data_IF_483871619973
#
_entry.id   IF_483871619973
#
_cell.length_a   1.000
_cell.length_b   1.000
_cell.length_c   1.000
_cell.angle_alpha   90.00
_cell.angle_beta   90.00
_cell.angle_gamma   90.00
#
_symmetry.space_group_name_H-M   'P 1'
#
loop_
_entity.id
_entity.type
_entity.pdbx_description
1 polymer ?
#
# COMPACT_ATOMS: atom_id res chain seq x y z
N UNK A 1 -16.38 -7.01 26.38
CA UNK A 1 -16.93 -7.67 24.68
C UNK A 1 -18.53 -8.81 25.49
N UNK A 2 -18.27 -8.76 26.27
CA UNK A 2 -20.16 -10.06 27.22
C UNK A 2 -21.31 -8.92 26.42
N UNK A 3 -21.98 -9.72 26.32
CA UNK A 3 -23.44 -9.14 25.14
C UNK A 3 -23.18 -8.54 24.15
N UNK A 4 -22.03 -8.81 23.41
CA UNK A 4 -22.10 -8.08 21.84
C UNK A 4 -22.94 -9.42 20.74
N UNK A 5 -23.27 -8.88 19.84
CA UNK A 5 -23.98 -9.94 19.02
C UNK A 5 -23.22 -10.28 17.85
N UNK A 6 -23.33 -11.30 16.89
CA UNK A 6 -22.63 -12.18 16.34
C UNK A 6 -23.69 -12.46 15.22
N UNK A 7 -23.19 -12.91 14.04
CA UNK A 7 -23.64 -13.47 12.66
C UNK A 7 -23.02 -14.68 12.82
N UNK A 8 -23.38 -15.91 12.58
CA UNK A 8 -22.98 -17.17 12.39
C UNK A 8 -22.27 -17.07 10.75
N UNK A 9 -21.43 -17.39 10.25
CA UNK A 9 -20.45 -17.47 8.71
C UNK A 9 -21.02 -18.57 8.24
N UNK A 10 -21.13 -19.83 9.02
CA UNK A 10 -20.97 -21.15 8.33
C UNK A 10 -21.50 -22.00 9.85
N UNK A 11 -22.36 -23.47 9.17
CA UNK A 11 -22.91 -23.94 10.17
C UNK A 11 -21.78 -24.89 11.04
N UNK A 12 -22.39 -24.72 12.56
CA UNK A 12 -21.70 -25.58 13.23
C UNK A 12 -21.85 -26.79 14.28
N UNK A 13 -21.99 -28.17 14.08
CA UNK A 13 -22.88 -29.21 14.91
C UNK A 13 -22.53 -29.45 16.08
N UNK A 14 -21.36 -29.09 17.30
CA UNK A 14 -20.97 -28.60 18.18
C UNK A 14 -20.54 -30.53 18.89
N UNK A 15 -20.67 -31.28 18.03
CA UNK A 15 -20.96 -32.86 18.28
C UNK A 15 -19.37 -33.45 19.10
N UNK A 16 -18.24 -32.59 17.82
CA UNK A 16 -16.64 -32.83 18.53
C UNK A 16 -16.08 -32.29 19.60
N UNK A 17 -17.29 -31.08 20.64
CA UNK A 17 -16.70 -30.76 22.08
C UNK A 17 -18.19 -30.53 22.73
N UNK A 18 -18.07 -31.21 24.04
CA UNK A 18 -18.78 -31.75 25.23
C UNK A 18 -19.98 -30.83 25.58
N UNK A 19 -19.34 -29.39 25.31
CA UNK A 19 -20.52 -28.17 25.26
C UNK A 19 -20.55 -27.47 24.22
N UNK A 20 -20.01 -28.29 22.69
CA UNK A 20 -20.69 -26.77 21.78
C UNK A 20 -22.03 -27.07 21.59
N UNK A 21 -22.04 -25.39 20.76
CA UNK A 21 -23.33 -24.77 20.81
C UNK A 21 -23.24 -24.77 19.44
N UNK A 22 -24.99 -25.84 18.39
CA UNK A 22 -25.26 -26.06 17.60
C UNK A 22 -25.92 -24.67 16.75
N UNK A 23 -25.79 -24.59 15.91
CA UNK A 23 -26.23 -23.71 14.86
C UNK A 23 -26.20 -23.56 13.10
N UNK A 24 -26.96 -23.17 12.25
CA UNK A 24 -26.98 -23.15 10.87
C UNK A 24 -26.02 -21.58 10.51
N UNK A 25 -25.39 -21.41 10.13
CA UNK A 25 -25.14 -19.89 8.60
C UNK A 25 -26.46 -19.36 8.60
N UNK A 26 -25.89 -17.64 8.87
CA UNK A 26 -26.56 -16.97 9.24
C UNK A 26 -27.51 -16.89 10.81
N UNK A 27 -27.76 -17.69 11.55
CA UNK A 27 -28.21 -17.35 12.44
C UNK A 27 -27.26 -16.55 13.87
N UNK A 28 -27.90 -15.30 14.79
CA UNK A 28 -27.64 -14.49 15.55
C UNK A 28 -27.50 -15.30 17.18
N UNK A 29 -26.11 -15.02 17.60
CA UNK A 29 -25.94 -15.32 18.80
C UNK A 29 -25.37 -14.09 19.53
N UNK A 30 -25.46 -14.24 20.58
CA UNK A 30 -25.16 -13.19 22.04
C UNK A 30 -23.83 -13.67 22.32
N UNK A 31 -22.56 -13.06 22.42
CA UNK A 31 -21.79 -13.65 22.96
C UNK A 31 -21.22 -13.26 24.61
N UNK A 32 -21.36 -14.47 25.56
CA UNK A 32 -20.83 -14.58 26.96
C UNK A 32 -19.53 -14.23 27.14
N UNK A 33 -18.64 -15.09 26.82
CA UNK A 33 -17.45 -14.92 26.83
C UNK A 33 -16.44 -14.92 25.41
N UNK A 34 -15.34 -14.12 25.95
CA UNK A 34 -14.35 -14.21 24.42
C UNK A 34 -13.04 -14.15 25.34
N UNK A 35 -12.57 -15.52 25.39
CA UNK A 35 -11.01 -15.39 25.55
C UNK A 35 -10.19 -15.46 24.50
N UNK A 36 -8.94 -15.61 24.99
CA UNK A 36 -7.97 -14.76 23.81
C UNK A 36 -7.61 -16.75 23.10
N UNK A 37 -8.18 -17.48 23.65
CA UNK A 37 -7.85 -18.63 22.54
C UNK A 37 -8.74 -19.07 21.59
N UNK A 38 -9.75 -18.53 21.14
CA UNK A 38 -9.91 -18.69 19.66
C UNK A 38 -11.53 -18.89 19.43
N UNK A 39 -11.89 -20.05 20.99
CA UNK A 39 -13.16 -19.92 21.17
C UNK A 39 -14.03 -19.19 22.31
N UNK A 40 -15.13 -19.52 21.62
CA UNK A 40 -16.24 -18.16 22.52
C UNK A 40 -17.05 -18.69 22.73
N UNK A 41 -17.73 -18.74 23.61
CA UNK A 41 -19.15 -18.87 24.48
C UNK A 41 -20.28 -17.86 23.81
N UNK A 42 -21.83 -18.49 23.53
CA UNK A 42 -22.47 -18.08 23.35
C UNK A 42 -23.55 -18.16 23.54
N UNK A 43 -25.11 -17.84 23.16
CA UNK A 43 -25.95 -17.92 23.32
C UNK A 43 -27.08 -17.49 22.68
N UNK A 44 -27.74 -18.66 21.81
CA UNK A 44 -29.00 -18.42 20.74
C UNK A 44 -30.14 -17.54 21.31
N UNK A 45 -30.77 -17.55 20.75
CA UNK A 45 -32.33 -16.46 21.06
C UNK A 45 -33.42 -17.72 21.99
N UNK A 46 -33.34 -19.00 21.40
CA UNK A 46 -33.83 -20.18 22.07
C UNK A 46 -33.17 -20.62 23.43
N UNK A 47 -32.16 -19.80 24.14
CA UNK A 47 -32.01 -19.61 25.37
C UNK A 47 -30.43 -20.98 25.25
N UNK A 48 -30.15 -21.80 24.39
CA UNK A 48 -28.95 -22.62 24.33
C UNK A 48 -27.42 -22.22 24.39
N UNK A 49 -26.93 -22.31 24.73
CA UNK A 49 -25.55 -22.30 25.47
C UNK A 49 -24.36 -22.82 24.61
N UNK A 50 -23.20 -22.46 24.49
CA UNK A 50 -22.07 -23.36 24.70
C UNK A 50 -21.08 -22.48 23.48
N UNK A 51 -20.21 -23.33 23.42
CA UNK A 51 -18.60 -22.79 23.06
C UNK A 51 -18.71 -23.41 21.03
N UNK A 52 -17.93 -22.38 20.57
CA UNK A 52 -17.93 -22.30 19.44
C UNK A 52 -16.75 -21.24 18.23
N UNK A 53 -16.24 -22.22 17.63
CA UNK A 53 -14.97 -20.93 17.15
C UNK A 53 -15.23 -19.41 16.70
N UNK A 54 -14.50 -18.97 17.19
CA UNK A 54 -14.32 -17.16 16.88
C UNK A 54 -14.29 -16.98 15.57
N UNK A 55 -13.78 -18.19 14.59
CA UNK A 55 -13.53 -18.28 12.89
C UNK A 55 -15.28 -18.38 12.62
N UNK A 56 -15.76 -18.85 13.19
CA UNK A 56 -17.58 -19.47 12.63
C UNK A 56 -18.70 -18.05 12.76
N UNK A 57 -17.94 -16.88 13.25
CA UNK A 57 -18.93 -16.03 13.46
C UNK A 57 -18.38 -14.58 12.71
N UNK A 58 -19.01 -13.47 12.84
CA UNK A 58 -18.96 -12.06 12.48
C UNK A 58 -19.56 -11.34 13.74
N UNK A 59 -18.82 -10.40 14.47
CA UNK A 59 -19.17 -9.22 15.07
C UNK A 59 -19.92 -8.33 14.53
N UNK A 60 -21.00 -8.23 14.84
CA UNK A 60 -21.82 -6.78 14.46
C UNK A 60 -21.85 -6.05 15.35
N UNK A 61 -21.22 -4.76 14.47
CA UNK A 61 -21.32 -3.31 15.58
C UNK A 61 -22.73 -2.84 14.97
N UNK A 62 -22.93 -2.56 16.87
CA UNK A 62 -24.16 -1.99 16.71
C UNK A 62 -23.96 -0.50 16.34
N UNK A 63 -24.97 -0.21 15.53
CA UNK A 63 -25.05 1.40 15.07
C UNK A 63 -25.38 2.13 16.52
N UNK A 64 -24.99 3.25 16.91
CA UNK A 64 -25.20 3.57 18.27
C UNK A 64 -26.76 4.43 17.87
N UNK A 65 -27.45 3.64 18.98
CA UNK A 65 -28.91 4.60 19.22
C UNK A 65 -28.51 5.73 20.17
N UNK A 66 -29.37 6.67 19.27
CA UNK A 66 -29.36 8.26 20.30
C UNK A 66 -30.09 7.75 21.82
N UNK A 67 -29.36 8.13 22.99
CA UNK A 67 -30.10 8.10 24.14
C UNK A 67 -29.44 9.35 24.68
N UNK A 68 -30.60 10.14 25.44
CA UNK A 68 -30.14 11.55 25.66
C UNK A 68 -29.53 11.34 27.09
N UNK A 69 -29.21 12.53 27.42
CA UNK A 69 -28.12 12.07 28.58
C UNK A 69 -28.33 12.61 30.02
N UNK A 70 -28.18 12.36 31.32
CA UNK A 70 -27.83 12.07 32.42
C UNK A 70 -26.67 11.49 33.58
N UNK A 71 -26.50 12.13 34.43
CA UNK A 71 -25.29 12.80 34.36
C UNK A 71 -24.23 12.49 35.13
N UNK A 72 -22.99 12.40 35.43
CA UNK A 72 -21.90 12.30 36.19
C UNK A 72 -20.23 11.97 35.79
N UNK A 73 -19.63 13.27 35.52
CA UNK A 73 -18.03 12.92 35.96
C UNK A 73 -17.12 13.69 35.14
N UNK A 74 -17.29 14.83 35.61
CA UNK A 74 -16.43 16.17 34.78
C UNK A 74 -14.99 15.61 34.85
N UNK A 75 -14.51 15.70 33.80
CA UNK A 75 -13.13 16.19 33.22
C UNK A 75 -13.29 16.24 31.48
N UNK A 76 -12.57 17.14 30.99
CA UNK A 76 -11.92 17.22 29.83
C UNK A 76 -13.26 17.39 28.27
N UNK A 77 -14.01 18.16 28.22
CA UNK A 77 -15.46 18.57 27.22
C UNK A 77 -15.07 19.74 26.44
N UNK A 78 -13.72 19.89 26.22
CA UNK A 78 -13.23 20.84 24.42
C UNK A 78 -13.37 19.86 23.39
N UNK A 79 -14.18 20.30 22.40
CA UNK A 79 -13.98 19.57 21.08
C UNK A 79 -12.76 20.35 20.36
N UNK A 80 -12.57 18.73 19.99
CA UNK A 80 -11.51 18.92 19.28
C UNK A 80 -11.54 19.57 18.09
N UNK A 81 -10.11 20.49 17.44
CA UNK A 81 -10.58 21.36 16.35
C UNK A 81 -10.98 20.06 15.00
N UNK A 82 -11.72 21.32 14.43
CA UNK A 82 -12.30 20.38 13.01
C UNK A 82 -11.18 19.59 12.07
N UNK A 83 -11.41 18.32 11.93
CA UNK A 83 -10.17 17.23 11.31
C UNK A 83 -9.30 16.47 12.34
N UNK A 84 -9.73 16.85 13.48
CA UNK A 84 -8.66 16.07 14.34
C UNK A 84 -9.63 14.90 15.34
N UNK A 85 -9.22 13.51 14.93
CA UNK A 85 -9.87 12.32 15.92
C UNK A 85 -8.96 12.02 16.45
N UNK A 86 -9.37 10.97 17.79
CA UNK A 86 -8.62 10.14 18.65
C UNK A 86 -9.03 8.68 18.79
N UNK A 87 -7.51 8.20 18.77
CA UNK A 87 -7.73 6.80 18.51
C UNK A 87 -7.14 6.03 19.65
N UNK A 88 -7.19 4.69 20.13
CA UNK A 88 -6.11 4.25 20.94
C UNK A 88 -5.44 3.63 20.25
N UNK A 89 -4.30 3.04 20.80
CA UNK A 89 -3.30 2.42 20.07
C UNK A 89 -3.42 0.94 20.63
N UNK A 90 -2.82 -0.19 20.09
CA UNK A 90 -3.19 -1.70 20.50
C UNK A 90 -2.40 -1.97 21.76
N UNK A 91 -1.24 -0.78 22.22
CA UNK A 91 -1.09 -0.98 23.86
C UNK A 91 -1.85 -0.02 24.87
N UNK A 92 -2.80 0.61 24.07
CA UNK A 92 -4.14 1.61 25.46
C UNK A 92 -3.67 2.56 25.42
N UNK A 93 -2.76 3.25 24.47
CA UNK A 93 -2.53 4.52 24.58
C UNK A 93 -2.99 5.55 23.29
N UNK A 94 -3.47 6.56 23.96
CA UNK A 94 -4.29 7.72 22.98
C UNK A 94 -3.75 8.52 22.33
N UNK A 95 -4.04 8.90 21.32
CA UNK A 95 -3.32 9.16 20.18
C UNK A 95 -4.01 10.13 19.38
N UNK A 96 -4.12 11.25 18.47
CA UNK A 96 -4.71 12.05 17.59
C UNK A 96 -4.13 12.09 16.59
N UNK A 97 -5.31 11.73 15.65
CA UNK A 97 -4.79 11.81 13.87
C UNK A 97 -5.69 13.10 13.37
N UNK A 98 -5.25 14.12 12.55
CA UNK A 98 -6.11 15.22 11.68
C UNK A 98 -6.08 14.48 10.63
N UNK A 99 -7.77 14.02 10.14
CA UNK A 99 -8.31 13.47 8.92
C UNK A 99 -8.23 14.69 8.01
N UNK A 100 -7.39 15.65 7.74
CA UNK A 100 -7.37 16.56 6.65
C UNK A 100 -6.32 16.51 6.31
N UNK A 101 -5.12 16.41 7.14
CA UNK A 101 -3.35 16.80 6.65
C UNK A 101 -2.90 15.44 7.15
N UNK A 102 -3.17 14.06 7.52
CA UNK A 102 -2.99 12.82 7.94
C UNK A 102 -1.84 13.25 9.36
N UNK A 103 -1.60 13.97 9.59
CA UNK A 103 -0.73 14.34 10.76
C UNK A 103 -1.09 13.35 12.18
N UNK A 104 -0.05 12.73 12.67
CA UNK A 104 -0.43 12.13 13.92
C UNK A 104 0.32 13.20 15.17
N UNK A 105 -0.47 13.19 16.28
CA UNK A 105 0.12 13.42 17.31
C UNK A 105 -0.19 12.52 18.65
N UNK A 106 0.53 12.25 19.75
CA UNK A 106 0.39 11.49 21.29
C UNK A 106 -0.38 12.93 22.08
N UNK A 107 0.07 14.11 22.11
CA UNK A 107 -0.26 15.07 22.75
C UNK A 107 -1.91 15.82 22.06
N UNK A 108 -2.78 16.26 22.83
CA UNK A 108 -4.26 16.55 22.27
C UNK A 108 -3.92 17.96 21.70
N UNK A 109 -4.52 17.91 20.29
CA UNK A 109 -4.64 19.20 19.67
C UNK A 109 -5.27 20.22 20.02
N UNK A 110 -4.84 21.18 20.69
CA UNK A 110 -5.99 23.05 21.16
C UNK A 110 -6.29 23.51 20.03
N UNK A 111 -7.67 24.08 20.47
CA UNK A 111 -8.44 24.62 19.22
C UNK A 111 -8.51 26.32 19.53
N UNK A 112 -7.28 26.63 20.38
CA UNK A 112 -6.93 28.41 20.44
C UNK A 112 -5.24 28.70 20.28
N UNK A 113 -5.44 29.61 19.04
CA UNK A 113 -4.11 30.04 18.69
C UNK A 113 -3.17 31.14 19.53
N UNK A 114 -2.19 30.97 19.99
CA UNK A 114 -0.87 31.81 20.29
C UNK A 114 -0.58 31.11 21.59
N UNK A 115 1.04 30.84 21.99
CA UNK A 115 2.13 30.88 22.76
C UNK A 115 2.73 30.24 23.79
N UNK A 116 3.43 29.64 23.78
CA UNK A 116 3.96 28.36 24.13
C UNK A 116 4.70 27.98 25.24
N UNK A 117 4.32 26.27 25.43
CA UNK A 117 4.51 25.91 26.84
C UNK A 117 5.38 24.73 26.45
N UNK A 118 6.74 24.59 26.71
CA UNK A 118 7.65 23.44 27.33
C UNK A 118 7.99 23.60 28.96
N UNK A 119 8.32 22.71 29.33
CA UNK A 119 9.10 22.00 29.32
C UNK A 119 9.48 20.43 30.27
N UNK A 120 10.14 19.23 29.91
CA UNK A 120 10.98 18.61 30.53
C UNK A 120 10.52 17.45 31.00
N UNK A 121 10.87 15.75 31.13
CA UNK A 121 12.60 15.59 30.72
C UNK A 121 12.30 14.16 31.10
N UNK A 122 13.70 13.29 31.09
CA UNK A 122 14.20 12.42 31.03
C UNK A 122 14.28 11.51 30.41
N UNK A 123 15.16 11.03 29.50
CA UNK A 123 16.48 10.79 29.58
C UNK A 123 17.10 9.46 29.75
N UNK A 124 17.48 8.44 28.93
CA UNK A 124 18.78 7.84 28.53
C UNK A 124 18.47 6.56 27.38
N UNK A 125 19.52 6.16 26.87
CA UNK A 125 21.33 6.54 26.81
C UNK A 125 21.62 5.51 25.45
N UNK A 126 22.74 5.93 24.98
CA UNK A 126 23.76 6.08 23.78
C UNK A 126 24.56 5.05 24.29
N UNK A 127 25.55 4.57 22.88
CA UNK A 127 26.57 5.73 22.42
C UNK A 127 26.51 4.74 20.90
N UNK A 128 26.88 6.19 20.01
CA UNK A 128 28.39 6.67 19.56
C UNK A 128 28.41 5.77 18.11
N UNK A 129 29.47 6.91 17.62
CA UNK A 129 30.47 7.57 17.42
C UNK A 129 31.01 8.74 16.04
N UNK A 130 31.17 10.17 16.48
CA UNK A 130 32.36 11.02 15.98
C UNK A 130 31.77 11.36 14.59
N UNK A 131 32.37 12.30 14.07
CA UNK A 131 33.03 14.29 14.78
C UNK A 131 32.86 15.21 13.92
N UNK A 132 32.92 16.49 13.71
CA UNK A 132 33.69 17.49 13.40
C UNK A 132 33.56 18.22 14.00
N UNK A 133 34.60 19.36 14.57
CA UNK A 133 34.42 20.84 15.00
C UNK A 133 35.13 21.44 14.20
N UNK A 134 34.56 22.82 14.23
CA UNK A 134 35.01 23.96 13.58
C UNK A 134 36.29 25.03 14.77
N UNK A 135 37.03 25.82 14.87
CA UNK A 135 36.48 27.55 15.22
C UNK A 135 37.65 28.27 14.13
N UNK A 136 37.21 29.20 13.90
CA UNK A 136 37.14 30.86 14.76
C UNK A 136 37.60 32.03 13.82
N UNK A 137 36.35 33.05 14.43
CA UNK A 137 36.21 34.29 14.21
C UNK A 137 36.86 35.64 15.60
N UNK A 138 37.62 36.53 14.95
CA UNK A 138 36.60 37.27 14.76
C UNK A 138 36.92 39.59 14.07
N UNK A 139 35.83 40.33 14.43
CA UNK A 139 36.03 41.59 14.99
C UNK A 139 34.72 42.58 14.37
N UNK A 140 33.64 42.71 15.00
CA UNK A 140 33.61 44.13 15.58
C UNK A 140 33.52 45.70 14.45
N UNK A 141 32.35 46.57 14.64
CA UNK A 141 31.56 47.12 15.79
C UNK A 141 30.62 47.83 14.70
N UNK A 142 29.65 48.12 15.86
CA UNK A 142 28.63 48.92 16.01
C UNK A 142 27.42 49.44 15.34
N UNK A 143 26.23 49.92 16.11
CA UNK A 143 24.94 50.52 16.10
C UNK A 143 25.32 52.17 16.78
N UNK A 144 24.47 52.94 17.18
CA UNK A 144 22.76 52.94 16.97
C UNK A 144 21.85 54.35 16.18
N UNK A 145 20.76 54.27 16.75
CA UNK A 145 19.86 55.32 16.82
C UNK A 145 18.19 55.74 16.72
N UNK A 146 17.54 55.66 16.92
CA UNK A 146 16.25 56.16 17.44
C UNK A 146 15.25 56.26 16.65
N UNK A 147 14.14 56.33 17.37
CA UNK A 147 12.28 56.35 16.84
C UNK A 147 12.10 57.82 16.64
N UNK A 148 10.81 57.89 15.54
CA UNK A 148 9.52 58.67 16.02
C UNK A 148 8.98 58.98 15.12
N UNK A 149 7.36 58.56 15.49
CA UNK A 149 6.25 59.09 15.23
C UNK A 149 5.90 60.45 14.41
N UNK A 150 4.77 60.47 13.87
CA UNK A 150 3.41 61.60 13.21
C UNK A 150 3.77 62.38 11.74
N UNK A 151 2.29 61.92 11.21
CA UNK A 151 1.45 62.50 11.06
C UNK A 151 1.56 64.04 9.87
N UNK A 152 0.40 64.34 8.93
CA UNK A 152 0.06 65.15 7.61
C UNK A 152 0.33 66.22 7.37
N UNK A 153 0.33 66.88 6.10
CA UNK A 153 0.20 67.80 5.34
C UNK A 153 0.57 68.29 3.84
N UNK A 154 -0.01 68.30 2.83
CA UNK A 154 -0.80 68.74 2.15
C UNK A 154 -0.53 68.94 0.82
N UNK A 155 -1.76 69.01 -0.24
CA UNK A 155 -1.52 69.02 -1.60
C UNK A 155 -1.15 70.72 -2.18
N UNK A 156 -0.89 71.06 -3.35
CA UNK A 156 -1.38 70.85 -4.37
C UNK A 156 -0.57 70.84 -5.96
N UNK A 157 -0.84 70.01 -6.86
CA UNK A 157 -1.52 70.27 -8.10
C UNK A 157 -0.80 70.85 -9.19
N UNK A 158 0.48 70.52 -10.49
CA UNK A 158 0.00 70.81 -11.75
C UNK A 158 0.28 69.75 -12.64
N UNK A 159 0.32 69.86 -14.24
CA UNK A 159 -0.17 68.99 -14.86
C UNK A 159 0.47 68.26 -15.95
N UNK A 160 0.31 67.08 -16.47
CA UNK A 160 0.77 66.72 -18.00
C UNK A 160 1.29 65.76 -18.35
N UNK A 161 1.13 64.44 -18.60
CA UNK A 161 1.03 63.63 -19.79
C UNK A 161 0.77 62.40 -19.52
N UNK A 162 -0.59 62.22 -20.47
CA UNK A 162 -0.58 60.50 -20.25
C UNK A 162 0.67 59.20 -20.86
N UNK A 163 1.21 58.91 -20.00
CA UNK A 163 2.01 57.92 -19.86
C UNK A 163 0.63 56.24 -20.05
N UNK A 164 0.51 56.06 -21.39
CA UNK A 164 -0.02 54.65 -21.53
C UNK A 164 0.44 53.65 -21.18
N UNK A 165 -0.07 52.79 -19.87
CA UNK A 165 0.29 51.82 -19.83
C UNK A 165 0.33 50.70 -20.69
N UNK A 166 1.50 50.37 -21.47
CA UNK A 166 1.96 49.07 -21.50
C UNK A 166 1.38 48.11 -20.42
N UNK A 167 0.20 47.56 -21.16
CA UNK A 167 -0.48 46.18 -20.25
C UNK A 167 1.23 44.94 -20.77
N UNK A 168 1.87 45.09 -19.85
CA UNK A 168 2.94 43.80 -19.74
C UNK A 168 1.62 42.87 -20.17
N UNK A 169 1.72 42.54 -20.82
CA UNK A 169 0.72 41.25 -21.50
C UNK A 169 1.41 40.40 -20.03
N UNK A 170 0.86 39.47 -19.12
CA UNK A 170 0.78 38.77 -18.02
C UNK A 170 1.38 37.73 -19.03
N UNK A 171 2.07 36.69 -18.96
CA UNK A 171 1.97 35.08 -19.26
C UNK A 171 1.30 34.35 -18.41
N UNK A 172 -0.01 33.91 -19.81
CA UNK A 172 -0.87 32.90 -19.48
C UNK A 172 -0.92 31.58 -18.94
N UNK A 173 0.86 31.06 -19.17
CA UNK A 173 1.02 29.69 -19.16
C UNK A 173 2.56 29.58 -19.05
N UNK A 174 3.00 28.68 -18.34
CA UNK A 174 4.36 28.45 -18.10
C UNK A 174 4.97 27.22 -19.00
N UNK A 175 5.97 27.17 -19.24
CA UNK A 175 6.82 26.03 -20.31
C UNK A 175 7.63 25.00 -19.38
N UNK A 176 7.60 24.15 -18.56
CA UNK A 176 8.98 23.23 -17.87
C UNK A 176 9.03 22.41 -18.78
N UNK A 177 10.52 21.54 -18.96
CA UNK A 177 10.57 20.92 -19.61
C UNK A 177 10.20 20.22 -20.31
N UNK A 178 10.01 20.88 -21.80
CA UNK A 178 9.23 21.51 -23.12
C UNK A 178 7.76 21.13 -22.96
N UNK A 179 6.92 20.78 -21.63
CA UNK A 179 5.81 20.74 -21.55
C UNK A 179 5.06 21.93 -20.71
N UNK A 180 3.95 22.52 -21.22
CA UNK A 180 3.12 23.84 -21.30
C UNK A 180 2.13 23.32 -20.30
N UNK A 181 2.50 23.94 -19.15
CA UNK A 181 1.30 24.43 -17.99
C UNK A 181 0.71 25.76 -17.69
N UNK A 182 -0.98 25.87 -17.45
CA UNK A 182 -1.07 27.16 -17.11
C UNK A 182 -0.62 27.88 -16.09
N UNK A 183 -0.20 29.28 -16.00
CA UNK A 183 -0.03 30.07 -15.31
C UNK A 183 -0.14 29.89 -13.80
N UNK A 184 0.19 29.51 -12.82
CA UNK A 184 -0.54 29.81 -10.82
C UNK A 184 -1.71 30.70 -10.95
N UNK A 185 -1.23 31.95 -11.29
CA UNK A 185 -1.73 33.25 -11.12
C UNK A 185 -3.19 33.42 -12.18
N UNK A 186 -2.56 33.00 -13.27
CA UNK A 186 -3.97 32.80 -14.13
C UNK A 186 -5.50 31.84 -14.16
N UNK A 187 -4.55 31.04 -13.44
CA UNK A 187 -5.24 29.47 -13.30
C UNK A 187 -7.12 29.29 -12.61
N UNK A 188 -7.61 29.37 -13.54
CA UNK A 188 -9.20 29.10 -13.02
C UNK A 188 -8.83 27.75 -12.61
N UNK A 189 -9.71 27.05 -11.20
CA UNK A 189 -10.12 25.51 -11.19
C UNK A 189 -9.79 24.29 -12.03
N UNK A 190 -8.64 23.80 -12.36
CA UNK A 190 -8.60 22.66 -13.30
C UNK A 190 -9.07 21.81 -12.81
N UNK A 191 -10.71 21.31 -13.93
CA UNK A 191 -11.29 19.75 -13.00
C UNK A 191 -9.90 18.73 -13.14
N UNK A 192 -9.74 17.24 -12.08
CA UNK A 192 -9.38 16.74 -12.80
C UNK A 192 -10.11 15.46 -13.50
N UNK A 193 -9.58 15.04 -14.38
CA UNK A 193 -9.97 13.75 -15.43
C UNK A 193 -10.82 12.33 -14.24
N UNK A 194 -10.52 12.10 -13.46
CA UNK A 194 -11.12 11.16 -12.11
C UNK A 194 -11.18 12.40 -10.91
N UNK A 195 -12.17 12.74 -10.79
CA UNK A 195 -12.24 13.84 -9.96
C UNK A 195 -12.21 12.63 -7.93
N UNK A 196 -12.71 12.16 -8.38
CA UNK A 196 -12.80 10.61 -6.97
C UNK A 196 -12.19 10.08 -6.62
N UNK A 197 -10.82 9.83 -7.55
CA UNK A 197 -9.57 9.12 -7.94
C UNK A 197 -8.48 9.57 -7.90
N UNK A 198 -7.63 8.65 -7.39
CA UNK A 198 -6.23 9.15 -6.89
C UNK A 198 -5.69 8.55 -7.96
N UNK A 199 -5.66 9.00 -9.32
CA UNK A 199 -5.44 8.28 -10.92
C UNK A 199 -4.23 8.27 -11.41
N UNK A 200 -3.70 7.54 -12.01
CA UNK A 200 -2.55 7.74 -12.51
C UNK A 200 -2.12 8.83 -13.89
N UNK A 201 -3.36 8.95 -14.37
CA UNK A 201 -3.46 10.15 -15.70
C UNK A 201 -3.36 11.56 -15.09
N UNK A 202 -3.91 11.94 -13.49
CA UNK A 202 -4.06 13.29 -13.04
C UNK A 202 -2.86 13.43 -12.34
N UNK A 203 -1.89 12.70 -11.47
CA UNK A 203 -0.80 13.27 -11.15
C UNK A 203 0.87 13.13 -11.50
N UNK A 204 0.71 12.65 -12.42
CA UNK A 204 2.54 11.90 -13.15
C UNK A 204 2.70 13.19 -14.63
N UNK A 205 1.96 14.07 -14.38
CA UNK A 205 2.76 15.26 -15.32
C UNK A 205 3.96 15.94 -15.51
N UNK A 206 4.07 16.43 -14.29
CA UNK A 206 5.44 16.72 -14.18
C UNK A 206 6.68 16.67 -13.83
N UNK A 207 7.84 16.80 -14.54
CA UNK A 207 8.75 15.88 -13.92
C UNK A 207 9.37 15.90 -12.56
N UNK A 208 9.34 14.76 -11.96
CA UNK A 208 10.30 14.87 -10.31
C UNK A 208 12.14 14.71 -10.38
N UNK A 209 12.45 15.93 -9.97
CA UNK A 209 14.08 15.85 -9.71
C UNK A 209 14.16 15.33 -8.49
N UNK A 210 15.58 14.83 -8.49
CA UNK A 210 15.57 14.55 -7.19
C UNK A 210 16.37 14.69 -6.24
N UNK A 211 16.02 14.49 -4.58
CA UNK A 211 16.50 14.95 -3.52
C UNK A 211 18.03 16.11 -3.85
N UNK A 212 19.08 15.34 -4.81
CA UNK A 212 20.21 16.30 -4.68
C UNK A 212 19.88 17.07 -6.19
N UNK A 213 19.21 17.34 -6.83
CA UNK A 213 18.95 18.20 -7.75
C UNK A 213 19.88 17.85 -9.07
N UNK A 214 20.34 17.25 -9.24
CA UNK A 214 21.39 16.37 -9.78
C UNK A 214 20.13 15.89 -11.26
N UNK A 215 19.20 14.92 -10.94
CA UNK A 215 18.91 14.44 -11.92
C UNK A 215 16.86 14.63 -11.88
N UNK A 216 16.60 14.13 -12.88
CA UNK A 216 15.28 14.74 -13.58
C UNK A 216 14.52 13.78 -14.05
N UNK A 217 13.72 13.26 -13.53
CA UNK A 217 12.59 11.75 -13.85
C UNK A 217 11.46 12.20 -13.93
N UNK A 218 10.94 11.49 -15.03
CA UNK A 218 9.62 11.74 -15.95
C UNK A 218 8.66 11.26 -15.04
N UNK A 219 7.35 11.54 -14.95
CA UNK A 219 5.95 11.14 -14.09
C UNK A 219 6.03 10.01 -14.44
N UNK A 220 5.54 9.63 -15.77
CA UNK A 220 5.64 8.20 -16.05
C UNK A 220 6.84 7.08 -15.74
N UNK A 221 7.93 7.28 -15.98
CA UNK A 221 8.95 6.50 -15.64
C UNK A 221 9.11 6.05 -13.97
N UNK A 222 8.56 7.26 -13.24
CA UNK A 222 7.83 6.63 -11.51
C UNK A 222 7.12 5.80 -11.85
N UNK A 223 6.23 5.90 -12.88
CA UNK A 223 4.97 4.56 -12.78
C UNK A 223 5.72 3.55 -13.54
N UNK A 224 6.37 3.14 -14.15
CA UNK A 224 7.11 2.05 -14.62
C UNK A 224 8.14 1.27 -13.94
N UNK A 225 8.32 2.49 -13.05
CA UNK A 225 9.38 1.78 -11.64
C UNK A 225 8.54 1.05 -10.85
N UNK A 226 7.32 1.87 -10.63
CA UNK A 226 6.30 1.00 -9.54
C UNK A 226 5.61 -0.46 -10.46
N UNK A 227 5.88 -0.30 -11.79
CA UNK A 227 5.42 -1.85 -12.56
C UNK A 227 6.21 -2.99 -12.04
N UNK A 228 7.89 -2.57 -12.76
CA UNK A 228 8.70 -3.00 -12.33
C UNK A 228 8.80 -3.77 -10.89
N UNK A 229 8.77 -2.78 -9.76
CA UNK A 229 8.68 -2.87 -8.30
C UNK A 229 7.46 -4.13 -8.19
N UNK A 230 6.64 -4.13 -8.69
CA UNK A 230 5.05 -4.85 -8.13
C UNK A 230 5.45 -6.21 -8.57
N UNK A 231 6.35 -6.39 -10.20
CA UNK A 231 6.58 -7.86 -10.40
C UNK A 231 7.66 -8.35 -9.78
N UNK A 232 8.52 -7.52 -9.04
CA UNK A 232 9.80 -7.87 -7.72
C UNK A 232 9.03 -8.24 -6.76
N UNK A 233 8.31 -7.90 -6.19
CA UNK A 233 7.71 -8.32 -5.37
C UNK A 233 6.69 -9.34 -5.34
N UNK A 234 5.92 -10.06 -6.46
CA UNK A 234 5.54 -10.46 -6.88
C UNK A 234 6.01 -12.57 -6.83
N UNK A 235 7.45 -12.03 -7.57
CA UNK A 235 8.05 -13.00 -7.36
C UNK A 235 9.01 -13.53 -6.42
N UNK A 236 9.36 -12.41 -5.08
CA UNK A 236 9.67 -12.70 -3.98
C UNK A 236 8.56 -13.58 -3.17
N UNK A 237 7.93 -13.37 -3.18
CA UNK A 237 6.63 -13.68 -2.89
C UNK A 237 6.26 -15.17 -3.00
N UNK A 238 6.52 -15.65 -4.50
CA UNK A 238 6.39 -16.77 -5.15
C UNK A 238 7.77 -17.61 -4.93
N UNK A 239 8.61 -17.16 -4.17
CA UNK A 239 10.30 -17.48 -3.47
C UNK A 239 10.27 -17.89 -2.13
N UNK A 240 9.13 -16.97 -1.18
CA UNK A 240 8.84 -17.40 -0.06
C UNK A 240 8.10 -18.43 0.05
N UNK A 241 6.74 -19.06 -0.74
CA UNK A 241 5.95 -20.16 -0.67
C UNK A 241 6.81 -21.31 -1.44
N UNK A 242 8.33 -21.11 -2.24
CA UNK A 242 9.24 -22.28 -2.25
C UNK A 242 10.06 -22.59 -1.05
N UNK A 243 10.09 -21.58 -0.26
CA UNK A 243 10.45 -22.08 0.85
C UNK A 243 9.95 -22.91 1.83
N UNK A 244 8.73 -22.39 2.02
CA UNK A 244 7.56 -23.16 2.29
C UNK A 244 7.17 -24.40 1.85
N UNK A 245 7.30 -24.73 1.20
CA UNK A 245 7.16 -26.02 0.14
C UNK A 245 8.13 -26.38 0.75
N UNK A 246 9.83 -26.62 0.98
CA UNK A 246 10.65 -27.44 0.87
C UNK A 246 10.48 -27.93 2.42
N UNK A 247 10.05 -27.07 3.57
CA UNK A 247 10.03 -27.04 4.45
C UNK A 247 8.90 -28.01 5.04
N UNK A 248 7.52 -28.08 4.54
CA UNK A 248 6.42 -29.19 4.56
C UNK A 248 7.31 -30.44 3.47
N UNK A 249 7.88 -30.77 2.48
CA UNK A 249 8.45 -31.40 2.02
C UNK A 249 9.64 -32.34 3.09
N UNK A 250 10.27 -31.70 3.58
CA UNK A 250 11.14 -32.09 4.50
C UNK A 250 10.47 -32.56 5.83
N UNK A 251 9.49 -32.10 6.38
CA UNK A 251 8.66 -32.28 7.33
C UNK A 251 7.70 -34.09 7.08
N UNK A 252 6.87 -33.83 5.63
CA UNK A 252 6.53 -35.29 5.65
C UNK A 252 7.76 -36.16 5.12
N UNK A 253 8.82 -36.04 5.12
CA UNK A 253 10.14 -36.79 4.85
C UNK A 253 10.48 -37.54 6.14
N UNK A 254 10.47 -37.01 7.20
CA UNK A 254 10.67 -37.26 8.70
C UNK A 254 9.84 -37.98 9.04
N UNK A 255 8.79 -37.31 8.91
CA UNK A 255 7.31 -38.18 9.91
C UNK A 255 7.13 -39.72 9.02
N UNK A 256 7.69 -40.09 7.35
CA UNK A 256 7.41 -41.33 6.64
C UNK A 256 8.73 -41.82 7.15
N UNK A 257 9.97 -41.53 7.25
CA UNK A 257 11.03 -42.22 7.97
C UNK A 257 10.48 -42.88 9.72
N UNK A 258 9.98 -41.90 10.08
CA UNK A 258 9.34 -41.86 11.58
C UNK A 258 8.53 -43.07 11.79
N UNK A 259 7.58 -43.13 11.09
CA UNK A 259 6.80 -43.94 10.70
C UNK A 259 6.97 -45.74 11.13
N UNK A 260 8.15 -45.57 9.87
CA UNK A 260 9.15 -46.94 9.61
C UNK A 260 9.74 -48.00 10.80
N UNK A 261 9.79 -47.22 11.57
CA UNK A 261 10.47 -47.68 12.86
C UNK A 261 10.21 -48.90 13.48
N UNK A 262 10.56 -49.43 13.61
CA UNK A 262 10.59 -50.90 14.42
C UNK A 262 10.54 -50.42 15.91
N UNK A 263 10.93 -49.63 16.94
CA UNK A 263 10.33 -49.17 18.01
C UNK A 263 9.09 -49.97 18.60
N UNK A 264 9.18 -50.18 20.01
CA UNK A 264 8.10 -51.64 20.36
C UNK A 264 7.29 -52.71 18.97
N UNK A 265 8.04 -52.57 18.04
CA UNK A 265 7.49 -53.80 17.03
C UNK A 265 6.95 -55.33 17.64
N UNK A 266 7.64 -55.66 18.83
CA UNK A 266 7.54 -56.20 19.57
C UNK A 266 6.05 -56.07 20.49
N UNK A 267 5.44 -55.51 20.77
CA UNK A 267 4.46 -55.32 21.58
C UNK A 267 3.44 -55.80 20.97
N UNK A 268 2.02 -57.16 21.65
CA UNK A 268 1.50 -57.31 21.07
C UNK A 268 0.09 -57.65 21.55
N UNK A 269 -0.93 -58.76 20.78
CA UNK A 269 -2.31 -57.82 21.56
C UNK A 269 -3.10 -56.93 20.83
N UNK A 270 -3.85 -56.18 21.56
CA UNK A 270 -4.99 -55.17 21.06
C UNK A 270 -4.05 -53.91 21.50
N UNK A 271 -2.97 -54.02 22.25
CA UNK A 271 -2.04 -52.86 23.03
C UNK A 271 -1.26 -52.55 21.55
N UNK A 272 -0.95 -54.02 21.06
CA UNK A 272 0.37 -53.81 19.66
C UNK A 272 -0.30 -53.55 18.35
N UNK A 273 -1.44 -54.11 18.12
CA UNK A 273 -2.37 -53.29 17.39
C UNK A 273 -2.85 -51.67 17.49
N UNK A 274 -2.95 -51.22 18.16
CA UNK A 274 -2.99 -50.18 18.39
C UNK A 274 -1.77 -49.25 18.45
N UNK A 275 -0.34 -49.64 19.09
CA UNK A 275 0.97 -49.13 18.50
C UNK A 275 1.03 -48.93 16.89
N UNK A 276 0.67 -49.71 16.59
CA UNK A 276 1.36 -50.40 14.96
C UNK A 276 0.26 -49.27 14.16
N UNK A 277 -1.03 -49.24 14.38
CA UNK A 277 -1.90 -48.26 13.85
C UNK A 277 -1.17 -46.39 14.45
N UNK A 278 -0.67 -46.37 15.28
CA UNK A 278 -0.46 -45.15 15.57
C UNK A 278 0.80 -44.84 14.73
N UNK A 279 1.87 -45.83 14.60
CA UNK A 279 2.88 -45.45 13.38
C UNK A 279 2.20 -45.28 11.98
N UNK A 280 1.25 -46.11 11.99
CA UNK A 280 0.80 -45.72 10.97
C UNK A 280 -0.17 -44.74 10.30
N UNK A 281 -0.80 -43.68 11.69
CA UNK A 281 -1.38 -42.57 10.91
C UNK A 281 -0.20 -41.52 11.07
N UNK A 282 1.09 -41.67 11.48
CA UNK A 282 2.24 -40.73 10.93
C UNK A 282 2.37 -41.01 9.68
N UNK A 283 2.26 -41.97 8.85
CA UNK A 283 2.94 -42.07 7.23
C UNK A 283 1.91 -41.42 6.60
N UNK A 284 0.13 -41.30 7.46
CA UNK A 284 -0.66 -40.91 6.67
C UNK A 284 -0.72 -39.34 7.02
N UNK A 285 -0.52 -38.84 8.00
CA UNK A 285 0.31 -37.40 8.44
C UNK A 285 1.27 -37.06 7.35
N UNK A 286 2.38 -37.72 6.82
CA UNK A 286 3.44 -37.48 5.60
C UNK A 286 2.50 -37.30 4.28
N UNK A 287 2.02 -38.03 4.01
CA UNK A 287 1.00 -38.02 2.97
C UNK A 287 0.21 -36.92 2.73
N UNK A 288 -0.69 -36.65 3.62
CA UNK A 288 -1.21 -35.19 4.03
C UNK A 288 -0.39 -33.53 3.92
N UNK A 289 0.63 -33.58 4.27
CA UNK A 289 1.37 -32.69 4.35
C UNK A 289 2.49 -33.14 2.75
N UNK A 290 2.97 -33.79 2.14
CA UNK A 290 3.46 -34.02 1.05
C UNK A 290 2.45 -33.44 0.09
N UNK A 291 0.80 -34.06 0.00
CA UNK A 291 -0.04 -33.21 -0.68
C UNK A 291 -0.42 -31.80 -0.91
N UNK A 292 -0.10 -31.41 0.56
CA UNK A 292 -0.14 -29.86 0.79
C UNK A 292 0.93 -29.04 -0.32
N UNK A 293 2.45 -29.44 0.41
CA UNK A 293 3.12 -29.12 -0.90
C UNK A 293 3.05 -29.11 -2.12
N UNK A 294 2.28 -30.51 -2.88
CA UNK A 294 2.66 -29.81 -3.97
C UNK A 294 1.11 -29.21 -4.67
N UNK A 295 0.60 -29.09 -3.75
CA UNK A 295 -0.70 -28.42 -3.68
C UNK A 295 -0.20 -26.86 -3.82
N UNK A 296 0.40 -26.47 -3.05
CA UNK A 296 0.73 -25.04 -2.78
C UNK A 296 1.84 -24.62 -4.02
N UNK A 297 2.55 -26.17 -4.57
CA UNK A 297 3.33 -25.58 -5.88
C UNK A 297 2.34 -24.84 -7.06
N UNK A 298 1.54 -25.73 -7.17
CA UNK A 298 0.30 -25.77 -8.30
C UNK A 298 -0.36 -24.86 -8.12
N UNK A 299 -1.09 -24.30 -6.83
CA UNK A 299 -2.08 -23.51 -7.27
C UNK A 299 -1.64 -22.03 -6.30
N UNK A 300 -0.49 -21.71 -5.80
CA UNK A 300 0.22 -20.81 -5.10
C UNK A 300 1.24 -19.92 -5.88
N UNK A 301 2.23 -21.02 -5.42
CA UNK A 301 3.74 -20.84 -6.51
C UNK A 301 3.96 -20.37 -7.49
N UNK A 302 3.21 -21.47 -8.39
CA UNK A 302 3.77 -21.44 -10.22
C UNK A 302 2.83 -19.79 -10.50
N UNK A 303 1.09 -19.90 -9.90
CA UNK A 303 1.07 -18.53 -10.44
C UNK A 303 1.44 -17.16 -10.27
N UNK A 304 1.29 -17.71 -9.09
CA UNK A 304 2.15 -15.83 -8.36
C UNK A 304 3.50 -16.19 -9.70
N UNK A 305 4.37 -17.12 -9.79
CA UNK A 305 5.60 -17.14 -10.62
C UNK A 305 5.24 -16.43 -12.40
N UNK A 306 4.70 -17.14 -12.80
CA UNK A 306 4.05 -16.98 -14.09
C UNK A 306 3.26 -16.20 -14.30
N UNK A 307 2.53 -15.53 -13.90
CA UNK A 307 1.88 -14.28 -14.22
C UNK A 307 2.47 -13.09 -14.62
N UNK A 308 2.20 -13.02 -15.92
CA UNK A 308 2.60 -11.91 -17.12
C UNK A 308 4.03 -12.17 -17.55
N UNK A 309 4.70 -13.18 -17.80
CA UNK A 309 6.10 -13.75 -18.38
C UNK A 309 6.77 -12.27 -19.25
N UNK A 310 5.55 -11.93 -20.00
CA UNK A 310 6.37 -10.84 -21.28
C UNK A 310 6.84 -9.28 -20.27
N UNK A 311 5.96 -9.60 -19.36
CA UNK A 311 6.01 -7.92 -18.60
C UNK A 311 6.96 -7.03 -19.06
N UNK A 312 7.95 -7.06 -18.52
CA UNK A 312 9.75 -6.87 -19.11
C UNK A 312 9.75 -6.11 -20.11
N UNK A 313 9.55 -7.06 -21.18
CA UNK A 313 9.83 -6.17 -22.64
C UNK A 313 7.86 -5.49 -23.03
N UNK A 314 6.98 -5.99 -22.03
CA UNK A 314 6.19 -4.50 -22.12
C UNK A 314 5.98 -3.39 -21.83
N UNK A 315 6.63 -3.70 -20.64
CA UNK A 315 7.27 -2.43 -19.76
C UNK A 315 7.97 -1.24 -20.53
N UNK A 316 9.22 -1.97 -21.31
CA UNK A 316 10.04 -1.24 -22.34
C UNK A 316 9.43 -0.78 -23.50
N UNK A 317 8.23 -1.44 -23.97
CA UNK A 317 7.75 -1.01 -25.36
C UNK A 317 6.93 0.38 -24.96
N UNK A 318 6.23 0.81 -23.82
CA UNK A 318 5.63 1.81 -23.01
C UNK A 318 6.59 2.76 -22.71
N UNK A 319 7.56 2.45 -22.49
CA UNK A 319 8.74 3.53 -21.98
C UNK A 319 9.08 3.97 -23.40
N UNK A 320 9.68 3.22 -24.46
CA UNK A 320 10.01 3.80 -25.75
C UNK A 320 9.20 5.18 -26.33
N UNK A 321 7.97 4.23 -26.63
CA UNK A 321 6.29 4.59 -26.93
C UNK A 321 6.49 6.34 -26.37
N UNK A 322 6.75 6.24 -25.08
CA UNK A 322 6.37 7.65 -24.46
C UNK A 322 7.48 8.38 -24.45
N UNK A 323 8.74 8.09 -24.54
CA UNK A 323 9.76 8.68 -24.58
C UNK A 323 9.64 9.26 -25.62
N UNK A 324 9.73 8.81 -27.14
CA UNK A 324 9.85 9.00 -28.08
C UNK A 324 8.69 10.61 -28.67
N UNK A 325 7.61 10.11 -28.06
CA UNK A 325 6.56 11.37 -28.18
C UNK A 325 7.77 12.59 -27.09
N UNK A 326 7.69 12.47 -26.07
CA UNK A 326 8.84 13.44 -25.73
C UNK A 326 9.93 14.25 -26.47
N UNK A 327 10.74 13.49 -26.88
CA UNK A 327 11.56 13.68 -27.78
C UNK A 327 11.08 14.61 -28.93
N UNK A 328 10.13 14.30 -29.46
CA UNK A 328 9.50 14.58 -30.26
C UNK A 328 8.84 16.20 -29.92
N UNK A 329 8.34 16.05 -28.92
CA UNK A 329 7.93 17.43 -28.26
C UNK A 329 8.68 18.50 -27.91
N UNK A 330 10.15 17.68 -27.46
CA UNK A 330 11.56 18.82 -27.37
C UNK A 330 11.70 19.40 -28.40
N UNK A 331 12.09 18.89 -29.54
CA UNK A 331 12.32 18.86 -31.05
C UNK A 331 11.50 20.27 -31.12
N UNK A 332 9.76 19.75 -31.38
CA UNK A 332 9.05 21.44 -31.77
C UNK A 332 9.25 22.63 -30.49
N UNK A 333 9.47 22.20 -29.31
CA UNK A 333 9.51 23.22 -28.69
C UNK A 333 11.01 24.08 -29.00
N UNK A 334 12.35 23.64 -29.43
CA UNK A 334 13.74 24.22 -30.14
C UNK A 334 12.94 24.55 -31.15
N UNK A 335 12.20 24.06 -31.94
CA UNK A 335 11.85 25.04 -33.55
C UNK A 335 10.97 26.24 -32.72
N UNK A 336 10.06 26.27 -31.92
CA UNK A 336 9.54 26.96 -31.70
C UNK A 336 9.89 28.38 -30.88
N UNK A 337 11.35 28.38 -30.16
CA UNK A 337 12.31 29.26 -29.64
C UNK A 337 13.27 29.58 -30.83
N UNK A 338 13.50 29.10 -31.88
CA UNK A 338 13.95 29.21 -32.86
C UNK A 338 13.34 30.63 -34.14
N UNK A 339 12.38 30.01 -34.10
CA UNK A 339 11.83 31.08 -34.55
C UNK A 339 11.19 32.36 -33.92
N UNK A 340 10.96 32.36 -32.69
CA UNK A 340 10.70 33.07 -31.56
C UNK A 340 11.73 34.06 -32.00
N UNK A 341 12.68 33.57 -31.75
CA UNK A 341 14.41 34.41 -31.71
C UNK A 341 14.39 35.04 -33.08
N UNK A 342 14.29 34.47 -33.86
CA UNK A 342 14.05 35.36 -35.68
C UNK A 342 12.62 36.01 -35.61
N UNK A 343 11.94 36.02 -34.77
CA UNK A 343 10.93 37.20 -35.47
C UNK A 343 11.58 37.98 -34.33
N UNK A 344 12.00 38.37 -33.15
CA UNK A 344 12.32 39.45 -32.26
C UNK A 344 13.57 39.90 -33.28
N UNK A 345 14.53 39.12 -33.93
CA UNK A 345 15.60 39.95 -34.84
C UNK A 345 14.76 40.58 -35.49
N UNK A 346 14.22 40.16 -36.61
CA UNK A 346 13.40 41.00 -37.25
C UNK A 346 12.22 42.07 -37.36
N UNK A 347 12.05 41.74 -35.91
CA UNK A 347 11.64 42.89 -35.37
C UNK A 347 12.16 43.93 -34.94
N UNK A 348 13.27 43.75 -34.47
CA UNK A 348 14.49 44.80 -33.73
C UNK A 348 14.62 45.12 -35.75
N UNK A 349 15.43 44.31 -36.66
CA UNK A 349 15.79 45.29 -37.82
C UNK A 349 14.38 46.13 -38.32
N UNK A 350 13.47 45.97 -38.42
CA UNK A 350 12.18 46.48 -38.66
C UNK A 350 12.31 48.28 -38.12
N UNK A 351 12.43 48.06 -36.87
CA UNK A 351 12.25 49.41 -36.00
C UNK A 351 13.90 49.90 -36.19
N UNK A 352 14.93 49.59 -36.78
CA UNK A 352 15.92 50.12 -36.95
C UNK A 352 16.00 50.76 -38.35
N UNK A 353 15.60 50.53 -39.40
CA UNK A 353 15.08 51.26 -40.54
C UNK A 353 13.65 51.86 -40.62
N UNK A 354 13.12 52.01 -39.08
CA UNK A 354 12.16 52.88 -39.54
C UNK A 354 12.68 54.32 -38.71
N UNK A 355 13.75 54.24 -37.74
CA UNK A 355 14.22 55.05 -37.05
C UNK A 355 14.92 55.71 -38.04
N UNK A 356 15.95 54.73 -38.91
CA UNK A 356 16.69 55.28 -39.95
C UNK A 356 16.14 56.21 -40.84
N UNK A 357 14.63 56.09 -41.77
CA UNK A 357 14.34 56.80 -42.30
C UNK A 357 13.86 58.30 -41.38
N UNK A 358 13.71 58.34 -40.15
CA UNK A 358 13.34 59.83 -39.74
C UNK A 358 14.08 60.08 -39.53
N UNK A 359 15.95 59.73 -39.72
CA UNK A 359 16.87 60.52 -39.89
C UNK A 359 17.32 61.35 -41.50
N UNK A 360 17.10 60.04 -42.34
CA UNK A 360 17.10 60.70 -43.42
C UNK A 360 16.30 59.95 -44.78
N UNK A 361 15.30 60.85 -45.04
CA UNK A 361 14.40 60.48 -45.75
C UNK A 361 15.11 60.24 -47.08
N UNK A 362 14.58 59.01 -47.24
CA UNK A 362 15.40 58.55 -49.10
C UNK A 362 14.13 57.39 -49.64
N UNK A 363 13.69 57.39 -50.64
CA UNK A 363 12.93 56.89 -51.22
C UNK A 363 14.10 54.78 -51.52
N UNK A 364 15.17 54.86 -51.38
CA UNK A 364 15.93 53.59 -51.07
C UNK A 364 15.14 53.22 -49.33
N UNK A 365 14.85 54.00 -48.53
CA UNK A 365 15.11 53.60 -47.37
C UNK A 365 13.55 53.00 -47.08
N UNK A 366 12.86 53.77 -47.60
CA UNK A 366 11.35 53.12 -47.93
C UNK A 366 10.76 51.86 -48.07
N UNK A 367 11.82 51.41 -49.55
CA UNK A 367 11.66 50.42 -49.98
C UNK A 367 12.07 49.23 -49.22
N UNK A 368 13.47 49.26 -48.82
CA UNK A 368 14.32 48.38 -47.08
C UNK A 368 13.25 48.05 -45.82
N UNK A 369 12.72 49.37 -46.09
CA UNK A 369 11.37 49.46 -44.89
C UNK A 369 10.43 47.93 -45.54
N UNK A 370 9.82 48.47 -46.46
CA UNK A 370 8.87 46.99 -47.19
C UNK A 370 9.39 45.88 -47.08
N UNK A 371 10.62 45.53 -47.38
CA UNK A 371 11.24 44.38 -47.20
C UNK A 371 11.47 43.77 -45.74
N UNK A 372 11.57 44.83 -44.71
CA UNK A 372 12.13 44.15 -43.10
C UNK A 372 10.46 43.93 -43.25
N UNK A 373 9.61 44.36 -43.56
CA UNK A 373 8.33 44.38 -42.82
C UNK A 373 7.73 43.37 -43.39
N UNK A 374 7.91 43.05 -44.39
CA UNK A 374 7.51 41.59 -45.38
C UNK A 374 8.52 40.47 -44.42
N UNK A 375 9.78 40.77 -44.43
CA UNK A 375 10.61 39.70 -43.13
C UNK A 375 10.13 39.34 -42.28
N UNK A 376 9.27 40.66 -41.28
CA UNK A 376 8.98 40.48 -40.00
C UNK A 376 7.77 40.00 -39.82
N UNK A 377 6.71 40.29 -40.90
CA UNK A 377 5.62 39.12 -41.11
C UNK A 377 5.69 38.01 -41.57
N UNK A 378 6.42 37.52 -42.35
CA UNK A 378 6.80 35.92 -42.65
C UNK A 378 7.34 35.48 -40.72
N UNK A 379 8.09 36.03 -40.41
CA UNK A 379 9.00 35.43 -39.33
C UNK A 379 7.53 35.51 -38.29
N UNK A 380 6.49 36.08 -38.32
CA UNK A 380 5.64 35.94 -37.06
C UNK A 380 4.70 34.38 -38.31
N UNK A 381 3.98 34.42 -39.39
CA UNK A 381 3.64 33.61 -39.53
C UNK A 381 4.37 31.85 -39.52
N UNK A 382 5.64 32.03 -39.43
CA UNK A 382 6.74 30.99 -39.00
C UNK A 382 6.76 30.35 -37.84
N UNK A 383 6.64 31.25 -36.84
CA UNK A 383 6.22 31.23 -35.33
C UNK A 383 5.35 30.49 -35.43
N UNK A 384 3.55 31.44 -35.92
CA UNK A 384 2.26 30.37 -35.95
C UNK A 384 2.53 28.79 -35.70
N UNK A 385 3.37 28.63 -37.30
CA UNK A 385 3.19 27.18 -37.83
C UNK A 385 4.08 26.88 -36.92
N UNK A 386 5.01 27.12 -36.19
CA UNK A 386 5.87 26.14 -35.32
C UNK A 386 5.13 26.05 -34.01
N UNK A 387 4.13 26.87 -33.45
CA UNK A 387 3.17 26.56 -32.06
C UNK A 387 2.22 25.75 -32.58
N UNK A 388 1.66 25.64 -33.65
CA UNK A 388 0.97 25.04 -34.01
C UNK A 388 1.42 22.99 -34.14
N UNK A 389 2.54 23.02 -34.76
CA UNK A 389 3.26 21.81 -34.51
C UNK A 389 3.42 21.73 -33.10
N UNK A 390 3.83 22.44 -32.52
CA UNK A 390 4.04 22.58 -31.08
C UNK A 390 2.57 21.83 -30.26
N UNK A 391 1.74 22.50 -30.19
CA UNK A 391 0.42 22.39 -29.54
C UNK A 391 -0.29 20.68 -30.18
N UNK A 392 0.07 20.25 -31.18
CA UNK A 392 -0.51 19.17 -31.71
C UNK A 392 0.41 17.65 -31.76
N UNK A 393 1.81 18.03 -31.60
CA UNK A 393 2.72 17.09 -30.64
C UNK A 393 2.51 17.13 -29.06
N UNK A 394 1.83 18.28 -28.28
CA UNK A 394 1.72 18.36 -26.89
C UNK A 394 0.32 17.40 -26.72
N UNK A 395 -0.52 17.84 -27.78
CA UNK A 395 -1.99 16.93 -27.60
C UNK A 395 -2.10 15.36 -27.46
N UNK A 396 -1.17 15.16 -29.12
CA UNK A 396 -0.40 13.50 -29.29
C UNK A 396 -0.12 12.90 -27.62
N UNK A 397 1.07 13.73 -27.23
CA UNK A 397 1.43 13.38 -26.04
C UNK A 397 1.05 13.15 -25.10
N UNK A 398 -0.40 14.21 -24.61
CA UNK A 398 -0.90 14.09 -23.84
C UNK A 398 -2.10 13.00 -23.95
N UNK A 399 -2.68 12.64 -24.84
CA UNK A 399 -3.73 11.65 -25.52
C UNK A 399 -2.87 10.25 -24.81
N UNK A 400 -2.36 10.00 -25.28
CA UNK A 400 -1.07 8.68 -25.29
C UNK A 400 -0.50 8.27 -24.04
N UNK A 401 -0.20 9.51 -23.37
CA UNK A 401 0.12 9.38 -21.99
C UNK A 401 -1.33 9.23 -20.51
N UNK A 402 -2.69 9.72 -21.28
CA UNK A 402 -2.96 9.34 -20.27
C UNK A 402 -3.99 8.02 -20.69
N UNK A 403 -3.41 7.74 -21.93
CA UNK A 403 -4.58 5.84 -21.91
C UNK A 403 -3.26 4.96 -22.10
N UNK A 404 -2.15 5.41 -22.11
CA UNK A 404 -1.22 4.23 -21.14
C UNK A 404 -1.20 4.56 -19.62
N UNK A 405 -1.39 5.33 -19.24
CA UNK A 405 -1.32 5.54 -17.55
C UNK A 405 -2.70 5.16 -16.92
N UNK A 406 -3.83 4.98 -17.90
CA UNK A 406 -4.98 4.15 -17.37
C UNK A 406 -4.78 2.32 -17.42
N UNK A 407 -4.00 2.30 -18.46
CA UNK A 407 -3.56 1.13 -18.40
C UNK A 407 -2.53 0.61 -17.67
N UNK A 408 -1.47 1.44 -17.27
CA UNK A 408 -0.91 1.23 -16.10
C UNK A 408 -1.64 0.63 -14.75
N UNK A 409 -2.38 1.78 -14.61
CA UNK A 409 -3.30 1.79 -13.38
C UNK A 409 -4.27 0.27 -13.07
N UNK A 410 -4.78 -0.03 -14.46
CA UNK A 410 -5.77 -1.52 -14.61
C UNK A 410 -4.87 -2.73 -14.47
N UNK A 411 -3.31 -2.51 -14.70
CA UNK A 411 -2.88 -3.33 -14.33
C UNK A 411 -2.15 -3.80 -13.09
N UNK A 412 -1.84 -2.73 -12.31
CA UNK A 412 -1.81 -2.68 -11.27
C UNK A 412 -2.52 -3.47 -10.09
N UNK A 413 -4.12 -2.93 -10.25
CA UNK A 413 -5.31 -3.16 -9.82
C UNK A 413 -5.24 -5.23 -10.21
N UNK A 414 -5.03 -5.26 -11.44
CA UNK A 414 -4.77 -6.27 -11.59
C UNK A 414 -4.40 -7.67 -11.00
N UNK A 415 -2.88 -7.04 -11.12
CA UNK A 415 -1.70 -7.77 -10.31
C UNK A 415 -2.11 -7.96 -8.62
N UNK A 416 -2.54 -6.89 -8.07
CA UNK A 416 -2.96 -6.82 -6.48
C UNK A 416 -3.91 -7.90 -6.57
N UNK A 417 -5.06 -7.93 -6.96
CA UNK A 417 -6.60 -8.68 -7.34
C UNK A 417 -5.97 -9.97 -7.37
N UNK A 418 -4.96 -10.26 -8.22
CA UNK A 418 -4.44 -11.92 -8.36
C UNK A 418 -3.77 -12.18 -7.41
N UNK A 419 -2.97 -11.17 -7.14
CA UNK A 419 -2.11 -11.59 -5.54
C UNK A 419 -2.87 -12.04 -3.88
N UNK A 420 -3.97 -11.29 -4.00
CA UNK A 420 -4.97 -11.33 -2.84
C UNK A 420 -5.72 -12.71 -3.28
N UNK A 421 -5.83 -13.02 -4.31
CA UNK A 421 -6.50 -14.13 -4.78
C UNK A 421 -5.63 -16.02 -4.01
N UNK A 422 -4.88 -15.71 -4.55
CA UNK A 422 -3.95 -16.61 -4.47
C UNK A 422 -3.21 -16.77 -3.33
N UNK A 423 -3.43 -15.84 -2.44
CA UNK A 423 -3.31 -15.74 -0.72
C UNK A 423 -4.23 -16.25 -0.09
N UNK A 424 -5.49 -15.97 -0.67
CA UNK A 424 -6.57 -16.68 -0.26
C UNK A 424 -6.80 -17.82 -0.11
N UNK A 425 -6.07 -18.76 -1.44
CA UNK A 425 -6.07 -20.05 -1.91
C UNK A 425 -4.83 -20.81 -0.96
N UNK A 426 -3.71 -19.76 -0.25
CA UNK A 426 -3.39 -20.63 0.54
C UNK A 426 -3.91 -20.87 1.75
N UNK A 427 -4.41 -19.60 1.49
CA UNK A 427 -5.09 -20.15 3.36
C UNK A 427 -6.18 -21.11 3.54
N UNK A 428 -7.44 -20.91 2.31
CA UNK A 428 -7.70 -22.28 2.01
C UNK A 428 -7.33 -23.54 2.00
N UNK A 429 -6.12 -24.07 1.06
CA UNK A 429 -5.26 -24.68 1.56
C UNK A 429 -4.72 -25.12 2.83
N UNK A 430 -4.24 -24.07 3.67
CA UNK A 430 -4.49 -24.36 5.40
C UNK A 430 -5.29 -24.99 5.83
N UNK A 431 -6.35 -24.39 5.90
CA UNK A 431 -7.25 -25.29 6.15
C UNK A 431 -7.70 -25.95 6.09
N UNK A 432 -7.75 -26.66 4.70
CA UNK A 432 -8.17 -28.09 4.31
C UNK A 432 -7.20 -29.09 4.98
N UNK A 433 -6.24 -28.50 4.55
CA UNK A 433 -4.69 -29.60 5.29
C UNK A 433 -4.79 -30.12 6.51
N UNK A 434 -4.91 -29.08 7.55
CA UNK A 434 -5.06 -29.03 8.80
C UNK A 434 -6.13 -29.95 9.57
N UNK A 435 -7.48 -29.39 8.58
CA UNK A 435 -8.45 -30.49 8.95
C UNK A 435 -8.26 -31.94 8.19
N UNK A 436 -7.65 -32.29 7.25
CA UNK A 436 -7.53 -33.68 7.04
C UNK A 436 -6.63 -34.14 8.02
N UNK A 437 -5.35 -33.73 8.71
CA UNK A 437 -4.30 -34.21 9.64
C UNK A 437 -4.36 -34.17 10.55
N UNK A 438 -6.08 -33.53 11.53
CA UNK A 438 -6.74 -33.82 12.09
C UNK A 438 -7.94 -35.52 12.46
N UNK A 439 -7.90 -35.83 11.28
CA UNK A 439 -8.71 -36.99 11.20
C UNK A 439 -7.86 -37.80 10.81
N UNK A 440 -6.52 -38.21 10.43
CA UNK A 440 -5.31 -39.36 10.89
C UNK A 440 -5.37 -40.00 12.16
N UNK A 441 -6.25 -39.08 12.93
CA UNK A 441 -6.01 -39.91 14.36
C UNK A 441 -7.23 -40.83 14.53
N UNK A 442 -8.04 -40.72 13.91
CA UNK A 442 -9.23 -41.11 14.06
C UNK A 442 -9.34 -42.84 14.18
N UNK A 443 -8.46 -43.20 13.38
CA UNK A 443 -8.37 -45.16 13.46
C UNK A 443 -7.58 -45.24 14.45
N UNK A 444 -6.59 -44.39 15.26
CA UNK A 444 -5.97 -44.78 16.65
C UNK A 444 -6.64 -44.89 17.96
N UNK A 445 -7.69 -43.59 17.92
CA UNK A 445 -8.84 -43.49 18.87
C UNK A 445 -9.60 -44.76 18.74
N UNK A 446 -9.90 -44.82 17.56
CA UNK A 446 -10.90 -46.58 17.40
C UNK A 446 -10.37 -47.60 18.55
N UNK A 447 -8.93 -47.51 17.84
CA UNK A 447 -7.82 -48.92 18.31
C UNK A 447 -7.81 -48.98 20.03
N UNK A 448 -8.04 -47.65 19.71
CA UNK A 448 -7.05 -47.47 21.73
C UNK A 448 -8.55 -47.69 22.64
N UNK A 449 -9.71 -47.48 22.03
CA UNK A 449 -10.95 -48.09 22.71
C UNK A 449 -11.55 -49.17 22.80
N UNK A 450 -10.22 -50.52 21.94
CA UNK A 450 -10.86 -51.47 21.84
C UNK A 450 -9.63 -52.12 22.67
N UNK A 451 -8.11 -51.82 23.38
CA UNK A 451 -8.20 -52.13 23.92
C UNK A 451 -8.09 -52.68 25.51
N UNK A 452 -7.48 -54.26 25.70
CA UNK A 452 -8.12 -55.18 26.29
C UNK A 452 -7.43 -55.65 27.46
N UNK A 453 -6.76 -55.39 28.32
CA UNK A 453 -5.91 -56.18 29.61
C UNK A 453 -6.15 -57.21 29.83
N UNK A 454 -7.27 -57.68 29.76
CA UNK A 454 -7.61 -58.85 30.16
C UNK A 454 -7.62 -60.16 29.26
N UNK A 455 -7.95 -59.63 27.77
CA UNK A 455 -7.99 -60.01 26.78
C UNK A 455 -6.27 -60.66 26.48
N UNK A 456 -5.91 -59.66 26.13
CA UNK A 456 -4.24 -59.37 25.86
C UNK A 456 -3.54 -60.33 27.07
N UNK A 457 -3.37 -60.55 28.39
CA UNK A 457 -3.34 -61.18 29.38
C UNK A 457 -3.78 -62.68 28.54
N UNK A 458 -5.12 -62.89 28.60
CA UNK A 458 -5.25 -64.34 28.24
C UNK A 458 -4.73 -64.95 27.16
N UNK A 459 -4.52 -63.66 25.59
CA UNK A 459 -3.89 -64.42 24.98
C UNK A 459 -2.14 -64.99 25.03
N UNK A 460 -1.73 -63.86 26.17
CA UNK A 460 -0.45 -64.35 25.95
C UNK A 460 0.11 -65.44 26.97
N UNK A 461 -0.79 -66.06 27.91
CA UNK A 461 -0.88 -67.20 28.56
C UNK A 461 -1.33 -67.93 28.26
N UNK A 462 -2.50 -68.28 27.44
CA UNK A 462 -2.57 -69.04 26.12
C UNK A 462 -1.16 -69.84 25.50
N UNK A 463 -0.40 -68.96 24.98
CA UNK A 463 0.59 -69.56 24.50
C UNK A 463 2.07 -69.80 25.01
N UNK A 464 1.95 -69.33 26.03
CA UNK A 464 3.22 -69.18 27.41
C UNK A 464 2.99 -70.11 28.24
N UNK A 465 1.92 -70.76 28.48
CA UNK A 465 1.89 -71.72 29.46
C UNK A 465 2.71 -72.49 30.08
N UNK A 466 3.26 -72.83 31.03
CA UNK A 466 4.35 -73.96 31.51
C UNK A 466 3.67 -75.03 31.75
N UNK A 467 2.71 -74.67 32.47
CA UNK A 467 1.62 -76.08 33.31
C UNK A 467 0.59 -75.40 33.73
N UNK A 468 -0.65 -76.09 33.85
CA UNK A 468 -1.78 -75.78 34.90
C UNK A 468 -1.73 -76.75 36.02
N UNK A 469 -1.13 -77.77 36.55
CA UNK A 469 -1.25 -78.07 37.98
C UNK A 469 -0.16 -77.53 38.84
N UNK A 470 -0.73 -77.52 39.89
CA UNK A 470 0.36 -77.15 41.13
C UNK A 470 1.22 -77.67 41.70
N UNK A 471 2.03 -77.43 42.30
CA UNK A 471 3.09 -78.51 43.18
C UNK A 471 2.12 -79.02 44.35
N UNK A 472 2.74 -80.15 44.69
CA UNK A 472 1.86 -80.83 45.94
C UNK A 472 3.02 -81.33 47.12
N UNK A 473 2.88 -81.61 48.16
CA UNK A 473 4.05 -81.65 49.24
C UNK A 473 4.25 -83.54 48.79
N UNK A 474 5.51 -83.36 48.97
CA UNK A 474 6.29 -85.13 49.26
C UNK A 474 5.25 -86.02 49.92
N UNK A 475 4.94 -87.34 49.77
CA UNK A 475 4.34 -88.16 50.81
C UNK A 475 5.81 -88.98 51.69
N UNK A 476 5.11 -88.86 52.77
CA UNK A 476 6.02 -89.64 53.80
C UNK A 476 6.52 -91.39 53.55
#
# INVERSE_FOLDING_TARGET
MSGSRCQTLYPFSGERHRQGLRFAAGELLTLLQVPDGGWWEGQKEDGLRGWFPASYVQLLEQKPRKVTPQPGEDSLNCPLPPGWQSYMSPQGHRYYVNTFTNETTWERPSSVPGTPRNPGSQKSAVPAANGYHTPVTPMHQMEPGHMSLRKPSGDPQSPGSPRVPRRLARESSRTINCVTFPHPDTMQEQQLLKPTEWSYCDYFWADKKDPQGNNTVSGFEILLQKQLKGKQMQKEMAEFVRERIKIEEEYAKNLSKLSQNSLAAQEEGTLGEAWAQLKKSLADEAEVHLKFSSKLQSEVEKPLLNFRENFKKDMKKYDHHIADLRKQLASRYTAVEKARKALTERQKDLEMKTQQLEIKLSNKTEEEIKKARRKSTQAGDDLMRCVDLYNQAQSKWFEEMVTSTLELERLEVERVEMIRQHLCQYTQLRHETDMFNQSTIEPVDQLLQKVEPAKDRELWVQEHKTGDIRPVDMEI
#
